data_IF_545811137413
#
_entry.id   IF_545811137413
#
_cell.length_a   1.000
_cell.length_b   1.000
_cell.length_c   1.000
_cell.angle_alpha   90.00
_cell.angle_beta   90.00
_cell.angle_gamma   90.00
#
_symmetry.space_group_name_H-M   'P 1'
#
loop_
_entity.id
_entity.type
_entity.pdbx_description
1 polymer ?
#
# COMPACT_ATOMS: atom_id res chain seq x y z
N UNK A 1 22.34 11.87 7.02
CA UNK A 1 21.16 13.47 6.86
C UNK A 1 20.09 13.08 7.29
N UNK A 2 18.54 13.77 8.03
CA UNK A 2 17.74 12.88 8.03
C UNK A 2 16.75 13.11 6.76
N UNK A 3 16.32 12.25 6.27
CA UNK A 3 15.57 12.38 4.84
C UNK A 3 14.46 12.68 5.71
N UNK A 4 13.35 13.64 4.92
CA UNK A 4 12.27 13.93 5.61
C UNK A 4 11.34 13.82 4.21
N UNK A 5 9.80 13.08 5.05
CA UNK A 5 8.98 12.62 4.48
C UNK A 5 8.43 13.93 2.77
N UNK A 6 8.82 15.22 3.06
CA UNK A 6 8.06 16.24 2.60
C UNK A 6 8.12 15.91 1.12
N UNK A 7 8.92 15.61 0.30
CA UNK A 7 9.42 15.67 -0.73
C UNK A 7 9.01 14.18 -1.72
N UNK A 8 8.84 13.29 -1.00
CA UNK A 8 7.69 12.23 -1.38
C UNK A 8 6.28 12.41 -1.35
N UNK A 9 5.66 13.33 -0.52
CA UNK A 9 4.29 13.35 -0.52
C UNK A 9 3.66 14.03 -1.50
N UNK A 10 4.33 15.03 -2.47
CA UNK A 10 3.74 15.62 -3.82
C UNK A 10 3.14 14.26 -4.98
N UNK A 11 4.20 13.54 -4.71
CA UNK A 11 4.11 12.44 -5.86
C UNK A 11 3.34 11.09 -5.85
N UNK A 12 3.25 11.13 -3.89
CA UNK A 12 1.68 10.21 -3.82
C UNK A 12 0.45 10.68 -3.96
N UNK A 13 0.33 11.80 -3.67
CA UNK A 13 -0.42 12.94 -4.27
C UNK A 13 -1.04 13.00 -5.36
N UNK A 14 -0.04 13.06 -6.63
CA UNK A 14 -0.31 13.51 -7.46
C UNK A 14 -0.91 12.26 -8.16
N UNK A 15 -0.41 10.84 -7.96
CA UNK A 15 -0.49 9.41 -8.38
C UNK A 15 -2.15 9.09 -7.93
N UNK A 16 -2.64 9.47 -6.63
CA UNK A 16 -3.97 9.38 -6.03
C UNK A 16 -5.12 10.31 -6.57
N UNK A 17 -4.98 11.41 -7.16
CA UNK A 17 -4.96 12.52 -7.92
C UNK A 17 -5.47 12.23 -8.96
N UNK A 18 -4.64 11.84 -9.63
CA UNK A 18 -5.08 11.06 -10.96
C UNK A 18 -5.54 9.79 -10.99
N UNK A 19 -5.44 8.97 -10.44
CA UNK A 19 -6.41 7.63 -10.10
C UNK A 19 -7.88 8.06 -10.06
N UNK A 20 -8.37 9.03 -8.60
CA UNK A 20 -9.01 9.72 -8.63
C UNK A 20 -9.95 10.26 -9.96
N UNK A 21 -9.72 11.02 -10.82
CA UNK A 21 -9.72 11.65 -12.20
C UNK A 21 -10.07 10.40 -13.51
N UNK A 22 -9.63 9.52 -13.21
CA UNK A 22 -9.50 7.99 -14.01
C UNK A 22 -10.71 7.50 -14.39
N UNK A 23 -11.44 7.75 -15.58
CA UNK A 23 -12.41 6.55 -16.09
C UNK A 23 -12.16 4.97 -15.19
N UNK A 24 -11.19 4.38 -15.18
CA UNK A 24 -10.72 3.39 -14.52
C UNK A 24 -11.15 3.44 -13.05
N UNK A 25 -11.32 4.46 -12.41
CA UNK A 25 -11.48 4.60 -10.49
C UNK A 25 -12.20 3.32 -10.47
N UNK A 26 -13.38 3.31 -10.59
CA UNK A 26 -14.48 2.10 -9.77
C UNK A 26 -14.00 0.56 -10.51
N UNK A 27 -13.18 0.18 -11.86
CA UNK A 27 -13.26 -0.86 -12.21
C UNK A 27 -11.68 -1.48 -11.42
N UNK A 28 -10.68 -0.73 -10.92
CA UNK A 28 -9.48 -0.45 -10.32
C UNK A 28 -10.12 -1.22 -8.75
N UNK A 29 -10.95 -0.10 -8.32
CA UNK A 29 -11.47 -0.65 -6.92
C UNK A 29 -12.13 -1.44 -6.93
N UNK A 30 -12.76 -2.39 -7.86
CA UNK A 30 -13.53 -3.88 -7.54
C UNK A 30 -12.50 -4.35 -8.00
N UNK A 31 -11.00 -4.68 -8.79
CA UNK A 31 -10.47 -5.26 -8.97
C UNK A 31 -9.55 -5.33 -7.69
N UNK A 32 -9.53 -4.53 -6.84
CA UNK A 32 -8.69 -4.53 -5.66
C UNK A 32 -9.24 -5.02 -4.61
N UNK A 33 -9.88 -4.23 -4.68
CA UNK A 33 -11.06 -4.32 -3.10
C UNK A 33 -12.76 -5.26 -3.28
N UNK A 34 -12.33 -5.98 -4.12
CA UNK A 34 -13.87 -6.57 -4.60
C UNK A 34 -15.23 -5.91 -4.78
N UNK A 35 -16.44 -6.57 -5.17
CA UNK A 35 -17.48 -6.51 -5.51
C UNK A 35 -18.42 -5.55 -4.62
N UNK A 36 -18.23 -6.21 -3.24
CA UNK A 36 -18.90 -5.51 -2.22
C UNK A 36 -18.91 -4.58 -0.95
N UNK A 37 -17.60 -3.69 -1.39
CA UNK A 37 -17.01 -2.71 -0.86
C UNK A 37 -18.35 -1.68 -0.62
N UNK A 38 -18.56 -0.26 0.35
CA UNK A 38 -19.28 0.46 0.45
C UNK A 38 -19.04 2.00 -0.45
N UNK A 39 -19.35 1.73 -1.45
CA UNK A 39 -19.38 2.78 -2.34
C UNK A 39 -19.81 4.20 -2.18
N UNK A 40 -20.33 4.12 -0.93
CA UNK A 40 -20.60 5.47 -0.46
C UNK A 40 -19.61 6.07 -0.11
N UNK A 41 -18.69 5.17 0.67
CA UNK A 41 -17.02 5.96 1.20
C UNK A 41 -16.06 5.72 0.50
N UNK A 42 -16.31 5.23 -0.98
CA UNK A 42 -15.30 5.13 -1.65
C UNK A 42 -15.67 6.51 -2.50
N UNK A 43 -17.09 6.73 -2.43
CA UNK A 43 -17.30 8.06 -3.43
C UNK A 43 -16.73 9.28 -2.50
N UNK A 44 -16.68 9.28 -1.16
CA UNK A 44 -16.10 10.31 -0.64
C UNK A 44 -14.52 10.10 -0.70
N UNK A 45 -14.20 9.08 -0.75
CA UNK A 45 -12.56 9.30 -0.96
C UNK A 45 -12.30 9.80 -1.90
N UNK A 46 -12.80 9.73 -3.33
CA UNK A 46 -13.18 10.04 -4.54
C UNK A 46 -12.36 11.24 -4.39
N UNK A 47 -13.96 11.90 -3.99
CA UNK A 47 -14.09 13.66 -3.88
C UNK A 47 -12.92 14.35 -3.22
N UNK A 48 -12.35 13.81 -2.04
CA UNK A 48 -11.24 13.97 -1.32
C UNK A 48 -9.95 14.14 -1.90
N UNK A 49 -9.56 13.02 -2.67
CA UNK A 49 -8.47 12.75 -3.75
C UNK A 49 -8.77 13.86 -5.14
N UNK A 50 -9.89 13.60 -5.65
CA UNK A 50 -10.17 14.89 -6.83
C UNK A 50 -9.96 16.24 -6.28
N UNK A 51 -10.35 17.35 -5.26
CA UNK A 51 -9.64 18.09 -4.75
C UNK A 51 -8.59 18.64 -4.05
N UNK A 52 -7.74 17.41 -4.13
CA UNK A 52 -6.70 17.40 -3.30
C UNK A 52 -6.30 17.44 -2.29
N UNK A 53 -7.61 16.92 -1.52
CA UNK A 53 -7.27 16.76 0.15
C UNK A 53 -7.44 15.58 0.44
N UNK A 54 -6.20 15.43 1.15
CA UNK A 54 -5.34 14.21 1.74
C UNK A 54 -5.12 14.06 3.12
N UNK A 55 -5.81 15.30 3.48
CA UNK A 55 -5.81 14.73 4.88
C UNK A 55 -6.50 13.98 5.81
N UNK A 56 -7.11 12.88 5.18
CA UNK A 56 -7.87 11.54 5.79
C UNK A 56 -6.66 10.64 5.87
N UNK A 57 -5.34 10.25 4.89
CA UNK A 57 -4.53 9.96 4.94
C UNK A 57 -3.70 9.34 5.97
N UNK A 58 -3.79 8.15 6.56
CA UNK A 58 -2.46 7.86 7.83
C UNK A 58 -1.21 8.69 7.48
N UNK A 59 -0.75 8.84 9.28
CA UNK A 59 0.47 9.54 9.39
C UNK A 59 1.64 8.45 8.68
N UNK A 60 2.20 8.98 8.22
CA UNK A 60 3.80 8.01 7.79
C UNK A 60 4.40 8.24 8.90
N UNK A 61 5.11 7.08 9.46
CA UNK A 61 6.28 7.63 10.84
C UNK A 61 7.45 6.28 10.59
N UNK A 62 8.88 7.34 10.10
CA UNK A 62 9.81 5.84 10.26
C UNK A 62 9.92 5.57 11.67
N UNK A 63 10.32 3.89 11.14
CA UNK A 63 11.07 3.42 12.94
C UNK A 63 12.16 2.56 12.26
N UNK A 64 12.38 2.07 13.47
CA UNK A 64 13.83 1.37 13.40
C UNK A 64 13.48 0.28 12.20
N UNK A 65 14.02 -0.36 11.57
CA UNK A 65 14.01 -1.58 10.64
C UNK A 65 13.95 -3.27 11.48
N UNK A 66 14.30 -3.04 12.79
CA UNK A 66 14.16 -3.85 13.15
C UNK A 66 12.53 -4.16 13.65
N UNK A 67 11.50 -3.40 13.67
CA UNK A 67 10.45 -3.39 14.38
C UNK A 67 9.54 -4.00 12.92
N UNK A 68 10.12 -3.67 11.42
CA UNK A 68 9.24 -4.16 10.51
C UNK A 68 10.06 -5.80 10.36
N UNK A 69 11.09 -6.12 10.61
CA UNK A 69 11.69 -6.92 10.29
C UNK A 69 12.37 -6.81 8.93
N UNK A 70 12.09 -7.86 7.79
CA UNK A 70 12.42 -7.77 6.52
C UNK A 70 11.55 -6.53 5.89
N UNK A 71 10.39 -6.42 6.12
CA UNK A 71 9.16 -5.48 5.56
C UNK A 71 9.59 -3.88 5.26
N UNK A 72 9.32 -3.40 4.54
CA UNK A 72 9.63 -2.07 3.86
C UNK A 72 8.69 -1.21 4.57
N UNK A 73 7.51 -1.70 4.44
CA UNK A 73 6.20 -0.45 4.80
C UNK A 73 5.36 -2.04 5.65
N UNK A 74 4.42 -1.17 6.60
CA UNK A 74 3.34 -1.20 7.16
C UNK A 74 2.27 -0.81 7.18
N UNK A 75 0.82 -1.10 7.18
CA UNK A 75 -0.35 -0.10 7.73
C UNK A 75 -0.86 -0.86 8.92
N UNK A 76 -0.79 0.11 10.26
CA UNK A 76 -1.60 -0.50 11.36
C UNK A 76 -3.22 0.05 11.71
N UNK A 77 -4.20 -0.59 11.24
CA UNK A 77 -5.43 -0.27 11.19
C UNK A 77 -5.52 0.16 12.39
N UNK A 78 -5.22 -0.53 13.60
CA UNK A 78 -5.93 -0.22 15.25
C UNK A 78 -5.01 1.38 15.51
N UNK A 79 -3.90 1.93 14.42
CA UNK A 79 -3.48 3.31 14.61
C UNK A 79 -3.46 3.97 14.00
N UNK A 80 -3.98 3.72 12.58
CA UNK A 80 -3.97 4.52 11.72
C UNK A 80 -2.71 5.23 10.83
N UNK A 81 -1.71 4.46 11.11
CA UNK A 81 -0.39 4.85 10.77
C UNK A 81 0.02 3.83 9.72
N UNK A 82 1.14 4.79 8.96
CA UNK A 82 1.94 3.42 8.02
C UNK A 82 3.44 3.53 8.42
N UNK A 83 3.79 2.79 8.50
CA UNK A 83 4.91 2.33 9.62
C UNK A 83 6.20 2.33 8.71
N UNK A 84 7.24 3.12 8.45
CA UNK A 84 8.42 2.74 7.13
C UNK A 84 9.79 2.15 7.65
N UNK A 85 9.66 1.42 7.32
CA UNK A 85 11.42 0.64 7.41
C UNK A 85 12.54 1.62 7.77
N UNK A 86 13.29 1.91 8.78
CA UNK A 86 14.36 3.45 8.14
C UNK A 86 15.24 2.89 7.20
N UNK A 87 15.88 1.54 7.36
CA UNK A 87 16.78 1.24 5.93
C UNK A 87 16.80 1.09 4.76
N UNK A 88 14.90 1.36 4.65
CA UNK A 88 13.95 1.30 2.93
C UNK A 88 14.36 2.15 3.00
N UNK A 89 13.66 3.24 4.19
CA UNK A 89 13.53 5.04 3.65
C UNK A 89 14.90 5.71 3.22
N UNK A 90 16.11 4.94 3.65
CA UNK A 90 17.49 5.85 3.88
C UNK A 90 18.07 5.16 2.29
N UNK A 91 17.48 3.84 1.94
CA UNK A 91 18.22 3.65 0.50
C UNK A 91 17.25 3.28 -0.56
N UNK A 92 16.25 3.61 -0.50
CA UNK A 92 15.41 3.17 -1.82
C UNK A 92 15.27 4.50 -2.70
N UNK A 93 15.05 4.16 -3.97
CA UNK A 93 14.76 4.94 -4.98
C UNK A 93 13.23 5.45 -4.76
N UNK A 94 12.58 6.71 -5.52
CA UNK A 94 12.02 7.20 -5.60
C UNK A 94 10.91 6.76 -5.26
N UNK A 95 10.82 6.00 -6.76
CA UNK A 95 9.41 4.67 -7.07
C UNK A 95 9.18 3.99 -6.09
N UNK A 96 10.15 3.69 -5.45
CA UNK A 96 10.13 2.14 -4.27
C UNK A 96 9.50 2.60 -3.62
N UNK A 97 9.58 3.59 -2.84
CA UNK A 97 9.25 4.49 -1.69
C UNK A 97 7.45 4.68 -2.08
N UNK A 98 7.56 5.34 -3.44
CA UNK A 98 5.94 5.61 -4.07
C UNK A 98 5.39 4.52 -3.68
N UNK A 99 5.76 3.10 -4.18
CA UNK A 99 5.16 2.09 -4.60
C UNK A 99 4.74 1.33 -3.24
N UNK A 100 5.88 1.07 -2.10
CA UNK A 100 5.31 0.80 -0.85
C UNK A 100 4.14 1.64 -0.03
N UNK A 101 4.46 3.32 -0.54
CA UNK A 101 3.66 3.85 0.39
C UNK A 101 1.98 4.20 -0.04
N UNK A 102 2.23 3.43 -1.45
CA UNK A 102 0.08 3.98 -2.65
C UNK A 102 0.26 2.06 -1.63
N UNK A 103 0.70 1.04 -1.14
CA UNK A 103 0.17 0.07 -1.22
C UNK A 103 -0.40 -0.25 0.38
N UNK A 104 0.64 0.51 1.26
CA UNK A 104 -0.29 0.74 2.63
C UNK A 104 -1.49 1.80 2.61
N UNK A 105 -1.40 2.75 1.62
CA UNK A 105 -2.51 3.56 1.63
C UNK A 105 -3.49 2.78 0.76
N UNK A 106 -3.77 1.62 0.01
CA UNK A 106 -4.40 0.49 -0.16
C UNK A 106 -5.15 0.01 0.53
N UNK A 107 -4.26 -0.60 2.05
CA UNK A 107 -5.05 -1.65 2.83
C UNK A 107 -5.63 -0.54 3.79
N UNK A 108 -4.88 0.73 3.93
CA UNK A 108 -5.89 1.94 4.36
C UNK A 108 -7.18 2.16 3.42
N UNK A 109 -7.27 2.04 2.49
CA UNK A 109 -8.62 2.01 1.61
C UNK A 109 -9.59 1.02 1.88
N UNK A 110 -9.12 -0.31 1.73
CA UNK A 110 -9.51 -1.28 2.13
C UNK A 110 -10.23 -1.12 3.81
N UNK A 111 -9.40 -1.00 4.69
CA UNK A 111 -10.24 -0.79 5.94
C UNK A 111 -10.88 -0.03 6.06
N UNK A 112 -11.51 1.17 5.55
CA UNK A 112 -12.67 1.93 5.34
C UNK A 112 -13.74 1.84 4.27
N UNK A 113 -13.34 1.11 3.24
CA UNK A 113 -14.31 0.31 2.14
C UNK A 113 -15.32 -1.05 2.74
N UNK A 114 -14.38 -1.57 3.28
CA UNK A 114 -14.96 -3.22 3.46
C UNK A 114 -14.94 -3.06 5.13
N UNK A 115 -16.00 -3.98 5.51
CA UNK A 115 -16.18 -4.57 6.95
C UNK A 115 -15.08 -5.54 7.72
N UNK A 116 -14.70 -6.28 6.57
CA UNK A 116 -13.89 -7.95 6.40
C UNK A 116 -12.85 -7.30 5.94
N UNK A 117 -11.38 -7.16 5.96
CA UNK A 117 -10.14 -7.35 5.32
C UNK A 117 -10.24 -8.01 4.32
N UNK A 118 -10.25 -7.85 2.95
CA UNK A 118 -10.36 -8.21 1.60
C UNK A 118 -8.87 -9.34 1.71
N UNK A 119 -9.49 -10.77 0.83
CA UNK A 119 -8.19 -11.80 1.13
C UNK A 119 -7.00 -11.24 -0.18
N UNK A 120 -5.69 -11.88 0.46
CA UNK A 120 -5.27 -11.33 -0.38
C UNK A 120 -4.04 -9.89 -0.41
N UNK A 121 -3.17 -9.40 -0.90
CA UNK A 121 -2.87 -8.13 -0.33
C UNK A 121 -3.25 -7.23 -1.68
N UNK A 122 -4.48 -6.90 -0.86
CA UNK A 122 -4.95 -5.86 -1.85
C UNK A 122 -4.28 -4.44 -1.94
N UNK A 123 -3.20 -4.01 -0.74
CA UNK A 123 -2.85 -3.26 -0.96
C UNK A 123 -1.79 -3.18 -1.74
N UNK A 124 -0.79 -3.93 -1.91
CA UNK A 124 -0.35 -4.51 -3.31
C UNK A 124 -1.26 -4.48 -4.72
N UNK A 125 -1.83 -5.11 -4.83
CA UNK A 125 -2.49 -5.06 -5.90
C UNK A 125 -3.57 -3.11 -6.30
N UNK A 126 -3.68 -2.60 -5.15
CA UNK A 126 -3.78 -1.43 -5.72
C UNK A 126 -2.56 -0.49 -5.87
N UNK A 127 -1.86 -0.33 -5.33
CA UNK A 127 -0.36 -0.11 -5.44
C UNK A 127 -0.21 -0.19 -7.15
N UNK A 128 -0.06 -1.07 -7.40
CA UNK A 128 0.13 -1.53 -8.96
C UNK A 128 -0.78 -0.91 -9.75
N UNK A 129 -2.02 -0.99 -9.61
CA UNK A 129 -3.15 -0.26 -10.30
C UNK A 129 -2.91 1.42 -10.50
N UNK A 130 -2.95 1.67 -9.65
CA UNK A 130 -2.83 2.99 -9.28
C UNK A 130 -1.61 4.04 -9.81
N UNK A 131 -0.32 2.67 -10.24
CA UNK A 131 0.63 3.07 -10.61
C UNK A 131 0.33 2.56 -12.52
N UNK A 132 -0.03 2.25 -12.82
CA UNK A 132 -0.48 1.61 -14.16
C UNK A 132 0.21 0.80 -14.59
N UNK A 133 1.29 -0.44 -13.53
CA UNK A 133 1.76 -1.77 -13.75
C UNK A 133 0.79 -2.41 -13.81
N UNK A 134 0.59 -2.96 -15.52
CA UNK A 134 0.25 -4.33 -15.58
C UNK A 134 0.82 -5.60 -15.45
N UNK A 135 0.20 -5.70 -14.61
CA UNK A 135 0.42 -7.34 -13.82
C UNK A 135 0.19 -8.52 -14.84
N UNK A 136 0.97 -9.63 -14.93
CA UNK A 136 0.34 -11.34 -15.33
C UNK A 136 -0.87 -11.87 -14.17
N UNK A 137 -0.96 -12.91 -15.16
CA UNK A 137 -2.34 -13.49 -14.57
C UNK A 137 -1.62 -14.61 -13.03
N UNK A 138 -0.16 -14.53 -13.20
CA UNK A 138 0.55 -15.13 -12.47
C UNK A 138 1.05 -14.23 -10.96
N UNK A 139 1.20 -13.31 -11.14
CA UNK A 139 1.25 -12.01 -10.50
C UNK A 139 0.14 -11.75 -9.87
N UNK A 140 -0.76 -11.87 -10.82
CA UNK A 140 -2.03 -11.18 -9.91
C UNK A 140 -2.85 -12.53 -8.97
N UNK A 141 -2.35 -13.75 -9.30
CA UNK A 141 -2.92 -15.12 -8.58
C UNK A 141 -2.18 -14.91 -7.15
N UNK A 142 -0.70 -14.52 -7.64
CA UNK A 142 -0.06 -14.69 -6.27
C UNK A 142 -0.01 -13.38 -5.43
N UNK A 143 -0.59 -12.12 -5.44
CA UNK A 143 -0.74 -11.36 -5.20
C UNK A 143 -2.55 -11.32 -4.65
N UNK A 144 -3.33 -11.81 -4.71
CA UNK A 144 -4.21 -12.62 -4.51
C UNK A 144 -4.62 -13.63 -3.16
N UNK A 145 -3.69 -14.15 -2.97
CA UNK A 145 -2.96 -15.71 -2.71
C UNK A 145 -2.30 -15.12 -1.31
N UNK A 146 -1.89 -14.25 -1.32
CA UNK A 146 -0.50 -13.49 -0.45
C UNK A 146 -1.34 -13.39 1.33
N UNK A 147 -0.67 -13.72 1.75
CA UNK A 147 -0.86 -13.56 3.39
C UNK A 147 0.34 -12.89 4.37
N UNK A 148 0.24 -11.34 3.83
CA UNK A 148 1.04 -10.39 4.14
C UNK A 148 0.96 -9.74 6.17
N UNK A 149 -0.33 -10.37 6.84
CA UNK A 149 -0.37 -10.07 8.02
C UNK A 149 0.64 -9.96 8.74
N UNK A 150 1.02 -9.19 10.00
CA UNK A 150 1.78 -9.52 10.98
C UNK A 150 1.66 -8.83 12.05
N UNK A 151 2.43 -8.87 13.27
CA UNK A 151 2.78 -8.19 14.40
C UNK A 151 3.74 -7.46 14.39
N UNK A 152 3.93 -5.92 14.88
CA UNK A 152 4.98 -5.82 15.25
C UNK A 152 5.36 -5.18 16.69
N UNK A 153 6.44 -5.18 17.36
CA UNK A 153 6.85 -4.66 18.86
C UNK A 153 6.78 -3.04 18.52
N UNK A 154 6.32 -2.01 18.91
CA UNK A 154 6.29 -0.91 18.96
C UNK A 154 6.71 -0.45 20.56
N UNK A 155 8.12 -0.81 20.86
CA UNK A 155 8.63 -0.01 22.36
C UNK A 155 7.25 -0.90 23.50
N UNK A 156 6.96 -2.18 23.29
CA UNK A 156 6.53 -3.24 24.14
C UNK A 156 4.84 -3.04 23.81
N UNK A 157 4.58 -2.26 22.46
CA UNK A 157 3.11 -2.63 22.12
C UNK A 157 2.87 -3.53 20.85
N UNK A 158 2.44 -4.49 20.75
CA UNK A 158 1.94 -5.19 19.78
C UNK A 158 0.62 -4.90 18.87
N UNK A 159 1.22 -4.42 17.94
CA UNK A 159 0.56 -4.05 16.42
C UNK A 159 0.16 -4.63 15.83
N UNK A 160 -1.13 -5.19 15.21
CA UNK A 160 -1.33 -6.08 13.92
C UNK A 160 -1.31 -5.61 12.69
N UNK A 161 -0.62 -5.61 12.00
CA UNK A 161 -0.46 -4.86 10.61
C UNK A 161 -0.27 -5.21 8.93
N UNK A 162 -0.73 -5.18 8.20
CA UNK A 162 -0.64 -5.57 7.07
C UNK A 162 0.84 -4.99 6.57
N UNK A 163 1.73 -5.69 5.41
CA UNK A 163 3.16 -5.58 5.63
C UNK A 163 3.58 -5.35 4.07
N UNK A 164 4.19 -4.50 3.64
CA UNK A 164 4.67 -4.13 2.26
C UNK A 164 6.19 -5.43 2.80
N UNK A 165 6.27 -6.52 1.69
CA UNK A 165 7.34 -7.52 1.78
C UNK A 165 8.20 -6.98 0.70
N UNK A 166 9.55 -7.85 1.14
CA UNK A 166 10.54 -7.21 0.00
C UNK A 166 10.27 -7.94 -1.31
N UNK A 167 9.56 -7.12 -2.27
CA UNK A 167 9.72 -7.66 -3.60
C UNK A 167 10.40 -8.84 -3.96
N UNK A 168 9.99 -10.22 -3.80
CA UNK A 168 10.62 -10.89 -4.35
C UNK A 168 10.18 -11.70 -6.24
N UNK A 169 11.22 -11.42 -6.59
CA UNK A 169 11.52 -11.76 -7.85
C UNK A 169 11.64 -13.18 -7.77
N UNK A 170 10.18 -13.78 -8.29
CA UNK A 170 10.67 -14.99 -8.65
C UNK A 170 11.06 -15.14 -10.05
N UNK A 171 12.45 -15.15 -10.32
CA UNK A 171 13.13 -15.36 -11.59
C UNK A 171 12.84 -16.99 -11.42
N UNK A 172 12.09 -17.18 -12.51
CA UNK A 172 12.26 -18.58 -13.78
C UNK A 172 13.42 -18.82 -13.92
N UNK A 173 14.34 -19.53 -13.43
CA UNK A 173 15.89 -19.26 -14.36
C UNK A 173 15.46 -20.95 -14.18
N UNK A 174 15.48 -20.79 -15.90
CA UNK A 174 15.51 -22.48 -16.48
C UNK A 174 16.88 -22.51 -16.70
N UNK A 175 17.46 -23.92 -15.34
CA UNK A 175 18.47 -24.23 -15.21
C UNK A 175 18.69 -25.41 -16.89
N UNK A 176 18.85 -24.80 -17.96
CA UNK A 176 19.37 -25.75 -19.24
C UNK A 176 20.88 -26.44 -18.48
N UNK A 177 20.11 -27.78 -18.81
CA UNK A 177 21.63 -28.91 -17.89
C UNK A 177 21.63 -29.38 -19.20
#
# INVERSE_FOLDING_TARGET
>A
MTSTLLPLLPAIYDVLFNFAQSDGFWANLETAFGTSYDVVKATQLRQQWQSRNFSQLPEIEVVNSSVLGSANGAYGISTNKIYLSESFFASASLDALVAVILEEIGHYVDAQVNRVDTVGDEGELFSHLVRGVNLTEAELTYIQAEDDRAVIDLGGQFIGVEQAATITLIVNTTIVV
#
